data_IF_761426249687
#
_entry.id   IF_761426249687
#
_cell.length_a   1.000
_cell.length_b   1.000
_cell.length_c   1.000
_cell.angle_alpha   90.00
_cell.angle_beta   90.00
_cell.angle_gamma   90.00
#
_symmetry.space_group_name_H-M   'P 1'
#
loop_
_entity.id
_entity.type
_entity.pdbx_description
1 polymer ?
#
# COMPACT_ATOMS: atom_id res chain seq x y z
N UNK A 1 -48.40 36.78 -0.24
CA UNK A 1 -47.95 36.65 -1.36
C UNK A 1 -46.54 37.83 -1.92
N UNK A 2 -45.39 36.92 -1.22
CA UNK A 2 -44.14 37.50 -1.34
C UNK A 2 -43.48 36.98 -2.71
N UNK A 3 -43.65 37.96 -3.77
CA UNK A 3 -43.00 38.03 -5.19
C UNK A 3 -41.88 38.27 -5.30
N UNK A 4 -40.67 37.94 -5.10
CA UNK A 4 -39.46 38.44 -5.08
C UNK A 4 -39.13 38.98 -6.40
N UNK A 5 -38.86 40.20 -6.02
CA UNK A 5 -37.98 40.97 -7.19
C UNK A 5 -36.51 40.56 -7.41
N UNK A 6 -36.54 40.17 -8.74
CA UNK A 6 -35.21 39.50 -8.96
C UNK A 6 -34.34 40.72 -9.80
N UNK A 7 -33.08 40.85 -9.04
CA UNK A 7 -32.56 41.96 -9.53
C UNK A 7 -32.53 42.62 -10.96
N UNK A 8 -32.15 43.66 -11.20
CA UNK A 8 -32.03 44.16 -12.62
C UNK A 8 -30.86 44.85 -12.96
N UNK A 9 -29.68 44.76 -11.95
CA UNK A 9 -28.50 45.74 -12.09
C UNK A 9 -27.36 44.60 -13.23
N UNK A 10 -26.72 45.95 -14.16
CA UNK A 10 -25.84 44.81 -15.04
C UNK A 10 -24.68 44.39 -14.44
N UNK A 11 -24.20 45.40 -13.39
CA UNK A 11 -22.47 45.13 -12.80
C UNK A 11 -22.96 44.21 -11.39
N UNK A 12 -24.14 43.63 -11.35
CA UNK A 12 -24.02 42.33 -10.46
C UNK A 12 -23.85 41.34 -11.29
N UNK A 13 -24.54 41.32 -12.77
CA UNK A 13 -24.54 40.05 -13.19
C UNK A 13 -22.71 39.72 -13.81
N UNK A 14 -22.51 41.22 -14.04
CA UNK A 14 -20.37 40.84 -14.92
C UNK A 14 -19.77 40.45 -13.29
N UNK A 15 -20.13 40.88 -11.94
CA UNK A 15 -19.58 40.32 -10.90
C UNK A 15 -19.82 38.72 -10.95
N UNK A 16 -21.15 38.62 -10.81
CA UNK A 16 -21.16 36.65 -10.71
C UNK A 16 -20.38 36.20 -12.02
N UNK A 17 -20.48 36.83 -13.32
CA UNK A 17 -19.98 35.72 -14.34
C UNK A 17 -18.14 35.68 -13.86
N UNK A 18 -17.80 36.58 -13.59
CA UNK A 18 -16.09 36.76 -12.98
C UNK A 18 -16.20 35.53 -11.58
N UNK A 19 -16.73 35.83 -10.56
CA UNK A 19 -16.77 35.00 -9.76
C UNK A 19 -17.33 33.36 -10.10
N UNK A 20 -18.15 33.48 -10.77
CA UNK A 20 -18.14 31.36 -11.35
C UNK A 20 -17.29 31.57 -12.15
N UNK A 21 -16.69 32.18 -12.87
CA UNK A 21 -15.31 31.78 -13.81
C UNK A 21 -14.15 31.49 -12.78
N UNK A 22 -14.23 31.96 -12.22
CA UNK A 22 -12.27 32.24 -11.19
C UNK A 22 -12.95 31.02 -10.30
N UNK A 23 -14.35 30.84 -9.63
CA UNK A 23 -15.08 29.43 -8.96
C UNK A 23 -14.44 28.19 -9.75
N UNK A 24 -14.87 28.13 -10.80
CA UNK A 24 -14.62 26.78 -12.01
C UNK A 24 -12.79 26.82 -12.24
N UNK A 25 -12.02 27.60 -12.15
CA UNK A 25 -10.38 27.65 -12.60
C UNK A 25 -10.18 27.20 -11.18
N UNK A 26 -10.57 27.84 -10.40
CA UNK A 26 -10.49 27.10 -8.65
C UNK A 26 -10.87 25.70 -8.56
N UNK A 27 -11.91 25.28 -9.06
CA UNK A 27 -12.23 24.03 -9.04
C UNK A 27 -11.45 23.08 -9.25
N UNK A 28 -11.35 22.78 -10.82
CA UNK A 28 -10.23 22.43 -11.52
C UNK A 28 -8.78 22.73 -11.31
N UNK A 29 -8.79 23.46 -10.40
CA UNK A 29 -7.01 23.68 -9.81
C UNK A 29 -7.25 22.51 -8.68
N UNK A 30 -8.06 22.89 -8.17
CA UNK A 30 -7.99 22.25 -6.72
C UNK A 30 -8.25 19.98 -6.83
N UNK A 31 -9.19 19.88 -7.80
CA UNK A 31 -9.33 18.78 -8.32
C UNK A 31 -7.99 17.98 -8.68
N UNK A 32 -7.37 18.93 -9.53
CA UNK A 32 -5.94 18.56 -10.38
C UNK A 32 -4.55 18.11 -9.22
N UNK A 33 -4.73 19.59 -8.50
CA UNK A 33 -3.90 19.63 -7.21
C UNK A 33 -4.09 17.69 -6.45
N UNK A 34 -5.82 17.59 -5.82
CA UNK A 34 -5.90 16.35 -5.09
C UNK A 34 -5.77 15.13 -6.13
N UNK A 35 -5.80 15.31 -7.27
CA UNK A 35 -5.55 13.74 -8.04
C UNK A 35 -4.09 13.58 -8.02
N UNK A 36 -2.62 14.73 -8.14
CA UNK A 36 -1.67 14.51 -8.28
C UNK A 36 -1.14 14.16 -6.29
N UNK A 37 -1.83 14.69 -5.76
CA UNK A 37 -1.47 14.49 -4.44
C UNK A 37 -1.84 12.53 -3.88
N UNK A 38 -2.94 12.31 -4.55
CA UNK A 38 -3.58 10.66 -4.45
C UNK A 38 -2.01 9.87 -5.28
N UNK A 39 -1.74 10.47 -6.47
CA UNK A 39 -1.18 9.86 -7.21
C UNK A 39 0.17 9.93 -6.49
N UNK A 40 0.79 10.39 -5.98
CA UNK A 40 1.63 10.32 -5.31
C UNK A 40 2.57 9.20 -4.42
N UNK A 41 0.78 9.35 -3.30
CA UNK A 41 0.36 8.83 -2.30
C UNK A 41 0.86 7.24 -2.71
N UNK A 42 0.04 6.94 -3.82
CA UNK A 42 -0.51 6.04 -4.25
C UNK A 42 1.10 5.52 -5.10
N UNK A 43 2.38 6.16 -5.21
CA UNK A 43 3.38 5.95 -5.90
C UNK A 43 4.51 5.62 -4.95
N UNK A 44 4.39 5.83 -3.69
CA UNK A 44 5.01 5.79 -2.75
C UNK A 44 4.41 4.79 -1.59
N UNK A 45 3.29 4.48 -1.71
CA UNK A 45 3.01 3.08 -0.84
C UNK A 45 3.15 2.17 -1.96
N UNK A 46 2.89 2.23 -3.00
CA UNK A 46 3.27 0.99 -4.34
C UNK A 46 4.57 0.82 -3.81
N UNK A 47 5.53 1.37 -3.58
CA UNK A 47 7.33 1.51 -3.83
C UNK A 47 7.32 0.44 -2.20
N UNK A 48 6.76 0.94 -0.96
CA UNK A 48 6.70 0.76 0.24
C UNK A 48 6.08 -0.75 0.54
N UNK A 49 4.90 -0.98 -0.32
CA UNK A 49 4.50 -2.34 -0.37
C UNK A 49 4.91 -3.29 -1.39
N UNK A 50 6.12 -2.52 -2.55
CA UNK A 50 6.85 -3.60 -3.41
C UNK A 50 8.20 -3.73 -2.50
N UNK A 51 8.62 -3.33 -1.91
CA UNK A 51 9.60 -3.53 -0.58
C UNK A 51 9.72 -4.38 0.25
N UNK A 52 8.05 -4.20 0.99
CA UNK A 52 7.85 -5.13 2.14
C UNK A 52 7.55 -7.06 1.59
N UNK A 53 6.59 -6.71 0.12
CA UNK A 53 6.34 -7.72 -0.54
C UNK A 53 7.63 -8.74 -0.77
N UNK A 54 8.62 -8.20 -1.24
CA UNK A 54 9.81 -8.91 -1.46
C UNK A 54 10.97 -9.42 -0.43
N UNK A 55 10.84 -9.05 1.04
CA UNK A 55 10.67 -9.28 1.97
C UNK A 55 10.77 -10.81 2.35
N UNK A 56 12.04 -11.76 2.70
CA UNK A 56 11.88 -13.26 3.00
C UNK A 56 11.33 -12.89 4.22
N UNK A 57 10.30 -13.78 5.17
CA UNK A 57 10.47 -13.81 6.17
C UNK A 57 10.84 -14.42 7.27
N UNK A 58 12.26 -14.77 6.67
CA UNK A 58 13.73 -15.15 7.29
C UNK A 58 14.89 -14.54 6.25
N UNK A 59 15.44 -13.03 6.73
CA UNK A 59 16.22 -12.38 6.20
C UNK A 59 17.37 -12.82 6.58
N UNK A 60 17.94 -14.16 7.27
CA UNK A 60 19.13 -14.62 7.22
C UNK A 60 19.21 -15.61 6.88
N UNK A 61 17.74 -16.32 5.90
CA UNK A 61 17.62 -17.56 5.11
C UNK A 61 18.72 -17.88 3.90
N UNK A 62 19.29 -18.81 4.35
CA UNK A 62 20.91 -19.22 3.20
C UNK A 62 21.62 -18.79 3.70
N UNK A 63 21.68 -17.91 4.68
CA UNK A 63 23.21 -17.52 5.19
C UNK A 63 23.71 -18.53 6.06
N UNK A 64 25.51 -18.24 6.38
CA UNK A 64 25.90 -19.16 7.88
C UNK A 64 25.23 -18.85 9.03
N UNK A 65 24.49 -17.73 8.80
CA UNK A 65 24.15 -17.41 10.59
C UNK A 65 22.78 -17.61 10.87
N UNK A 66 21.86 -18.46 10.16
CA UNK A 66 20.59 -18.08 10.15
C UNK A 66 20.36 -19.04 11.29
N UNK A 67 19.84 -17.98 12.47
CA UNK A 67 19.37 -18.74 13.14
C UNK A 67 18.39 -19.62 13.35
N UNK A 68 17.53 -20.01 12.61
CA UNK A 68 16.47 -20.87 12.08
C UNK A 68 17.33 -22.45 11.95
N UNK A 69 18.43 -22.31 11.58
CA UNK A 69 19.30 -23.45 11.26
C UNK A 69 19.53 -23.75 12.22
N UNK A 70 19.98 -23.00 13.61
CA UNK A 70 20.60 -23.94 14.32
C UNK A 70 19.69 -24.65 15.23
N UNK A 71 19.73 -25.90 14.59
CA UNK A 71 18.71 -26.85 15.35
C UNK A 71 19.40 -27.85 16.00
N UNK A 72 18.66 -28.87 16.72
CA UNK A 72 19.42 -29.60 17.71
C UNK A 72 17.90 -30.95 17.33
N UNK A 73 18.90 -32.16 17.50
CA UNK A 73 18.81 -33.63 17.14
C UNK A 73 18.70 -34.31 18.62
N UNK A 74 17.76 -34.93 18.31
CA UNK A 74 17.83 -35.81 19.53
C UNK A 74 17.50 -37.61 18.66
N UNK A 75 18.17 -38.45 19.10
CA UNK A 75 17.96 -39.63 18.84
C UNK A 75 18.24 -40.78 20.05
N UNK A 76 17.09 -41.49 20.11
CA UNK A 76 16.87 -42.36 20.86
C UNK A 76 16.81 -43.87 20.06
N UNK A 77 18.24 -44.62 20.41
CA UNK A 77 18.38 -46.07 19.97
C UNK A 77 18.00 -45.82 17.82
N UNK A 78 17.32 -46.69 17.70
CA UNK A 78 17.58 -47.42 16.31
C UNK A 78 15.78 -46.36 15.65
N UNK A 79 15.80 -45.62 16.87
CA UNK A 79 14.22 -44.50 15.94
C UNK A 79 14.77 -43.78 14.76
N UNK A 80 13.88 -42.78 14.76
CA UNK A 80 13.74 -41.65 13.64
C UNK A 80 14.32 -40.82 14.45
N UNK A 81 15.31 -39.73 14.15
CA UNK A 81 15.57 -38.55 14.90
C UNK A 81 15.21 -37.42 14.70
N UNK A 82 14.23 -36.98 15.78
CA UNK A 82 14.07 -35.70 15.94
C UNK A 82 14.48 -34.65 16.03
N UNK A 83 14.20 -33.38 14.87
CA UNK A 83 14.98 -32.25 15.02
C UNK A 83 14.20 -31.22 14.73
N UNK A 84 14.70 -30.55 15.61
CA UNK A 84 13.88 -28.98 15.60
C UNK A 84 13.60 -28.26 14.61
N UNK A 85 14.46 -28.52 13.12
CA UNK A 85 14.28 -27.73 11.86
C UNK A 85 13.15 -28.28 11.75
N UNK A 86 12.86 -29.50 11.77
CA UNK A 86 11.31 -29.69 11.16
C UNK A 86 9.93 -28.99 11.60
N UNK A 87 10.06 -28.13 12.87
CA UNK A 87 8.81 -27.09 12.94
C UNK A 87 9.72 -25.56 12.75
N UNK A 88 11.16 -25.03 12.90
CA UNK A 88 11.62 -23.76 12.19
C UNK A 88 11.87 -23.81 10.88
N UNK A 89 11.55 -25.01 9.77
CA UNK A 89 12.32 -25.38 8.40
C UNK A 89 10.93 -24.23 7.79
N UNK A 90 9.79 -24.40 7.92
CA UNK A 90 8.72 -24.13 7.43
C UNK A 90 8.79 -22.46 6.87
N UNK A 91 9.65 -21.80 8.38
CA UNK A 91 9.78 -20.22 8.19
C UNK A 91 10.44 -19.84 7.50
N UNK A 92 11.81 -20.60 7.92
CA UNK A 92 13.20 -20.61 7.28
C UNK A 92 13.60 -20.60 5.87
N UNK A 93 12.41 -21.17 5.59
CA UNK A 93 12.67 -21.75 3.95
C UNK A 93 11.30 -21.58 2.71
N UNK A 94 10.10 -20.32 3.53
CA UNK A 94 9.57 -19.32 3.41
C UNK A 94 10.08 -18.59 2.12
N UNK A 95 9.26 -18.59 1.36
CA UNK A 95 8.57 -17.60 0.20
C UNK A 95 8.92 -16.15 0.54
N UNK A 96 8.83 -15.09 -0.25
CA UNK A 96 8.65 -13.72 0.16
C UNK A 96 7.62 -13.61 1.07
N UNK A 97 6.95 -12.37 1.22
CA UNK A 97 5.42 -12.01 2.04
C UNK A 97 4.67 -11.69 0.70
N UNK A 98 5.17 -11.31 -0.25
CA UNK A 98 4.49 -11.09 -1.69
C UNK A 98 4.05 -12.05 -2.45
N UNK A 99 4.68 -13.51 -2.14
CA UNK A 99 4.56 -14.83 -2.24
C UNK A 99 2.82 -15.55 -1.47
N UNK A 100 2.66 -14.77 -0.26
CA UNK A 100 1.43 -15.46 -0.06
C UNK A 100 0.02 -15.00 -0.13
N UNK A 101 -1.18 -15.95 -0.71
CA UNK A 101 -1.86 -16.22 -0.86
C UNK A 101 -2.61 -14.57 -0.36
N UNK A 102 -3.47 -14.16 -0.91
CA UNK A 102 -4.05 -12.46 -0.19
C UNK A 102 -3.12 -11.23 0.01
N UNK A 103 -2.13 -11.94 0.40
CA UNK A 103 -0.67 -10.44 0.71
C UNK A 103 -0.20 -9.89 -0.66
N UNK A 104 -0.51 -11.12 -1.89
CA UNK A 104 0.27 -11.12 -2.94
C UNK A 104 -0.83 -9.97 -3.87
N UNK A 105 -2.24 -10.56 -3.92
CA UNK A 105 -3.23 -9.39 -4.46
C UNK A 105 -3.47 -8.13 -4.12
N UNK A 106 -3.18 -7.79 -2.33
CA UNK A 106 -3.46 -6.46 -2.10
C UNK A 106 -1.83 -5.92 -2.85
N UNK A 107 -0.99 -6.48 -2.41
CA UNK A 107 0.57 -5.81 -3.19
C UNK A 107 0.30 -5.29 -4.78
N UNK A 108 -0.25 -6.25 -5.23
CA UNK A 108 -0.22 -6.17 -6.76
C UNK A 108 -2.12 -4.75 -6.96
N UNK A 109 -2.85 -4.54 -6.12
CA UNK A 109 -3.58 -3.91 -6.32
C UNK A 109 -2.82 -1.89 -5.84
N UNK A 110 -1.91 -2.24 -4.80
CA UNK A 110 -1.59 -0.91 -4.67
C UNK A 110 -0.24 -0.35 -5.55
N UNK A 111 0.06 -1.50 -6.50
CA UNK A 111 1.44 -1.39 -7.59
C UNK A 111 0.32 -0.84 -8.80
N UNK A 112 -0.69 -1.39 -8.82
CA UNK A 112 -1.23 -1.04 -10.63
C UNK A 112 -1.94 0.43 -10.67
#
# INVERSE_FOLDING_TARGET
MARHKAPKTPTARRALTVLATAGVALGVGAATAAAADSEALLGDAGQVVGTVADLKPNPLAGTGVDPLDNGVSTQIADFRAVDSREVTGPVAQAPSVGSIPGAGQATDLLRS
#
